data_IF_291781646262
#
_entry.id   IF_291781646262
#
_cell.length_a   1.000
_cell.length_b   1.000
_cell.length_c   1.000
_cell.angle_alpha   90.00
_cell.angle_beta   90.00
_cell.angle_gamma   90.00
#
_symmetry.space_group_name_H-M   'P 1'
#
loop_
_entity.id
_entity.type
_entity.pdbx_description
1 polymer ?
#
# COMPACT_ATOMS: atom_id res chain seq x y z
N UNK A 1 -31.08 20.54 -27.18
CA UNK A 1 -31.41 21.26 -25.93
C UNK A 1 -30.14 21.15 -25.08
N UNK A 2 -29.00 21.47 -24.92
CA UNK A 2 -28.09 21.74 -23.72
C UNK A 2 -28.57 22.58 -22.86
N UNK A 3 -29.41 22.33 -21.84
CA UNK A 3 -30.00 23.11 -20.50
C UNK A 3 -28.81 23.04 -19.64
N UNK A 4 -28.78 24.74 -19.49
CA UNK A 4 -27.86 25.59 -18.40
C UNK A 4 -27.94 24.17 -17.40
N UNK A 5 -26.58 23.72 -17.19
CA UNK A 5 -26.34 22.39 -15.40
C UNK A 5 -25.86 23.67 -14.91
N UNK A 6 -27.05 24.33 -14.22
CA UNK A 6 -26.11 25.40 -13.03
C UNK A 6 -25.14 24.34 -11.99
N UNK A 7 -24.42 25.23 -11.53
CA UNK A 7 -23.78 25.10 -10.89
C UNK A 7 -23.83 24.04 -9.79
N UNK A 8 -24.73 24.11 -9.17
CA UNK A 8 -25.32 23.33 -8.15
C UNK A 8 -25.95 21.83 -8.72
N UNK A 9 -26.37 21.53 -9.75
CA UNK A 9 -26.91 20.30 -10.38
C UNK A 9 -25.35 19.21 -10.40
N UNK A 10 -24.47 20.15 -10.80
CA UNK A 10 -23.14 19.39 -10.61
C UNK A 10 -22.45 18.89 -9.33
N UNK A 11 -22.62 19.84 -8.69
CA UNK A 11 -22.25 19.64 -7.05
C UNK A 11 -22.98 18.25 -6.38
N UNK A 12 -24.51 18.43 -6.50
CA UNK A 12 -25.17 17.32 -6.03
C UNK A 12 -25.03 15.76 -6.90
N UNK A 13 -24.39 15.72 -7.43
CA UNK A 13 -24.17 14.31 -8.50
C UNK A 13 -22.81 14.28 -8.04
N UNK A 14 -21.99 15.05 -7.98
CA UNK A 14 -20.46 14.52 -7.25
C UNK A 14 -20.57 13.43 -6.03
N UNK A 15 -21.24 14.70 -4.86
CA UNK A 15 -21.67 14.37 -3.61
C UNK A 15 -22.22 12.97 -3.37
N UNK A 16 -23.36 12.35 -4.78
CA UNK A 16 -24.08 11.35 -4.51
C UNK A 16 -23.01 10.31 -5.19
N UNK A 17 -22.44 10.54 -6.17
CA UNK A 17 -21.34 9.50 -6.71
C UNK A 17 -20.24 9.15 -5.49
N UNK A 18 -19.88 10.38 -4.84
CA UNK A 18 -19.23 9.80 -3.80
C UNK A 18 -19.22 8.93 -2.52
N UNK A 19 -20.52 9.14 -2.04
CA UNK A 19 -21.87 8.68 -1.14
C UNK A 19 -21.97 7.09 -2.05
N UNK A 20 -22.29 7.03 -3.05
CA UNK A 20 -22.59 5.77 -3.49
C UNK A 20 -21.11 4.71 -3.58
N UNK A 21 -20.35 5.25 -3.64
CA UNK A 21 -18.80 4.28 -3.87
C UNK A 21 -18.24 4.18 -2.35
N UNK A 22 -18.49 4.80 -1.54
CA UNK A 22 -18.34 4.82 -0.12
C UNK A 22 -19.29 3.85 0.33
N UNK A 23 -20.41 3.47 0.13
CA UNK A 23 -21.44 2.39 0.59
C UNK A 23 -20.64 1.05 -0.26
N UNK A 24 -20.33 1.20 -1.91
CA UNK A 24 -19.91 0.09 -2.34
C UNK A 24 -18.77 -0.78 -1.61
N UNK A 25 -17.97 0.10 -0.88
CA UNK A 25 -16.63 -0.56 -0.61
C UNK A 25 -16.99 -1.30 0.59
N UNK A 26 -18.35 -1.04 0.96
CA UNK A 26 -18.82 -1.83 2.47
C UNK A 26 -19.94 -2.64 1.87
N UNK A 27 -20.42 -2.74 0.89
CA UNK A 27 -21.03 -3.64 0.50
C UNK A 27 -21.04 -5.33 0.77
N UNK A 28 -22.10 -6.01 1.46
CA UNK A 28 -21.80 -7.02 1.57
C UNK A 28 -21.15 -8.04 0.47
N UNK A 29 -20.43 -9.15 0.45
CA UNK A 29 -20.21 -9.92 -0.93
C UNK A 29 -19.46 -8.96 -1.69
N UNK A 30 -19.22 -7.70 -1.31
CA UNK A 30 -17.94 -7.06 -2.26
C UNK A 30 -16.82 -7.92 -1.88
N UNK A 31 -15.66 -8.15 -3.23
CA UNK A 31 -14.48 -9.13 -3.52
C UNK A 31 -13.22 -7.51 -3.23
N UNK A 32 -12.13 -8.13 -3.20
CA UNK A 32 -11.10 -7.36 -3.07
C UNK A 32 -10.92 -6.35 -4.75
N UNK A 33 -11.10 -6.53 -5.62
CA UNK A 33 -11.31 -6.13 -6.91
C UNK A 33 -12.36 -4.93 -7.36
N UNK A 34 -13.28 -5.22 -6.77
CA UNK A 34 -14.16 -4.79 -6.89
C UNK A 34 -13.92 -3.33 -5.43
N UNK A 35 -13.37 -3.67 -4.75
CA UNK A 35 -13.47 -2.67 -3.27
C UNK A 35 -12.65 -1.73 -4.03
N UNK A 36 -11.06 -2.29 -4.40
CA UNK A 36 -10.22 -1.65 -5.42
C UNK A 36 -10.48 -0.66 -6.51
N UNK A 37 -11.84 -0.51 -7.36
CA UNK A 37 -12.36 0.01 -7.93
C UNK A 37 -13.01 1.14 -7.75
N UNK A 38 -13.49 0.18 -6.43
CA UNK A 38 -14.51 1.39 -5.70
C UNK A 38 -13.44 2.85 -5.37
N UNK A 39 -12.42 2.65 -4.66
CA UNK A 39 -11.82 3.42 -4.09
C UNK A 39 -10.83 4.39 -5.56
N UNK A 40 -10.29 3.54 -6.65
CA UNK A 40 -9.80 4.14 -7.11
C UNK A 40 -11.03 5.53 -7.98
N UNK A 41 -11.99 4.76 -8.36
CA UNK A 41 -13.16 5.80 -8.73
C UNK A 41 -12.95 6.77 -7.73
N UNK A 42 -12.97 6.99 -6.35
CA UNK A 42 -13.50 8.25 -5.40
C UNK A 42 -11.76 9.02 -5.95
N UNK A 43 -10.75 8.48 -6.20
CA UNK A 43 -9.50 9.19 -5.90
C UNK A 43 -9.42 9.83 -7.49
N UNK A 44 -10.37 8.72 -8.71
CA UNK A 44 -10.44 10.12 -10.06
C UNK A 44 -11.63 11.26 -8.94
N UNK A 45 -12.86 10.47 -8.90
CA UNK A 45 -14.04 11.74 -9.09
C UNK A 45 -13.16 13.13 -8.27
N UNK A 46 -12.04 12.80 -7.28
CA UNK A 46 -11.74 14.33 -6.12
C UNK A 46 -10.85 14.74 -7.22
N UNK A 47 -9.96 13.84 -8.37
CA UNK A 47 -9.17 14.46 -9.11
C UNK A 47 -10.03 15.63 -10.23
N UNK A 48 -11.25 14.76 -10.63
CA UNK A 48 -12.01 15.63 -11.50
C UNK A 48 -12.79 16.94 -10.81
N UNK A 49 -13.21 16.78 -9.59
CA UNK A 49 -14.47 17.78 -8.96
C UNK A 49 -13.53 19.22 -8.52
N UNK A 50 -12.62 19.22 -9.05
CA UNK A 50 -11.92 20.95 -9.12
C UNK A 50 -12.08 21.48 -7.40
N UNK A 51 -13.16 22.44 -7.51
CA UNK A 51 -13.57 23.23 -6.40
C UNK A 51 -13.93 22.14 -5.14
N UNK A 52 -14.69 21.34 -5.52
CA UNK A 52 -15.28 20.25 -4.32
C UNK A 52 -14.17 19.06 -3.68
N UNK A 53 -12.65 18.83 -4.27
CA UNK A 53 -12.09 18.29 -4.46
C UNK A 53 -11.16 18.16 -2.84
N UNK A 54 -11.04 19.18 -2.04
CA UNK A 54 -11.07 18.94 -0.54
C UNK A 54 -11.78 18.57 0.28
N UNK A 55 -12.98 19.11 0.22
CA UNK A 55 -14.04 18.77 0.86
C UNK A 55 -14.08 16.97 0.78
N UNK A 56 -14.22 16.46 -0.51
CA UNK A 56 -14.63 14.90 -0.87
C UNK A 56 -13.26 14.40 -0.15
N UNK A 57 -11.98 14.66 -0.21
CA UNK A 57 -10.72 14.11 0.18
C UNK A 57 -11.31 14.70 2.04
N UNK A 58 -11.74 15.39 2.54
CA UNK A 58 -11.96 15.40 3.90
C UNK A 58 -13.05 14.16 4.39
N UNK A 59 -14.04 14.39 3.96
CA UNK A 59 -14.93 13.28 3.97
C UNK A 59 -14.81 11.63 3.82
N UNK A 60 -13.90 11.64 2.81
CA UNK A 60 -12.94 9.85 2.24
C UNK A 60 -12.22 9.88 3.88
N UNK A 61 -11.47 10.48 4.20
CA UNK A 61 -11.00 10.74 5.56
C UNK A 61 -11.21 10.32 6.64
N UNK A 62 -12.60 11.42 6.97
CA UNK A 62 -13.48 10.75 8.15
C UNK A 62 -13.50 9.55 7.83
N UNK A 63 -14.54 9.35 7.20
CA UNK A 63 -15.42 7.82 6.84
C UNK A 63 -14.20 6.91 7.07
N UNK A 64 -12.80 7.08 6.72
CA UNK A 64 -11.22 6.02 6.67
C UNK A 64 -11.08 5.82 8.76
N UNK A 65 -11.82 7.13 8.80
CA UNK A 65 -10.91 6.89 10.47
C UNK A 65 -11.89 6.20 11.52
N UNK A 66 -13.40 7.10 10.84
CA UNK A 66 -14.99 5.58 11.32
C UNK A 66 -14.54 4.77 11.13
N UNK A 67 -14.43 3.78 10.05
CA UNK A 67 -13.97 2.55 9.67
C UNK A 67 -12.77 1.93 10.87
N UNK A 68 -11.99 2.66 10.98
CA UNK A 68 -10.77 2.13 12.10
C UNK A 68 -10.95 2.35 13.46
N UNK A 69 -11.91 3.62 13.75
CA UNK A 69 -12.40 3.47 14.84
C UNK A 69 -13.41 3.01 15.64
N UNK A 70 -14.37 2.55 15.12
CA UNK A 70 -15.47 1.42 15.32
C UNK A 70 -14.70 0.08 15.77
N UNK A 71 -13.76 -0.26 15.25
CA UNK A 71 -13.01 -1.16 15.54
C UNK A 71 -12.47 -1.45 17.01
N UNK A 72 -12.03 0.10 17.87
CA UNK A 72 -11.47 -0.19 18.84
C UNK A 72 -12.51 0.22 20.16
N UNK A 73 -13.55 0.36 19.89
CA UNK A 73 -14.64 -0.27 20.85
C UNK A 73 -15.47 -1.26 21.04
N UNK A 74 -15.53 -1.73 22.54
CA UNK A 74 -15.72 -3.23 23.02
C UNK A 74 -16.90 -4.01 21.82
N UNK A 75 -17.31 -3.03 21.11
CA UNK A 75 -18.63 -3.93 19.84
C UNK A 75 -17.56 -4.82 18.90
N UNK A 76 -16.37 -4.76 18.79
CA UNK A 76 -15.80 -5.11 17.72
C UNK A 76 -15.97 -6.93 17.72
N UNK A 77 -15.98 -7.36 18.92
CA UNK A 77 -15.80 -8.77 19.15
C UNK A 77 -17.40 -9.40 18.76
N UNK A 78 -18.64 -8.25 18.51
CA UNK A 78 -20.10 -8.98 17.69
C UNK A 78 -19.91 -8.89 16.08
N UNK A 79 -19.22 -8.08 15.33
CA UNK A 79 -18.93 -8.29 13.93
C UNK A 79 -17.78 -8.60 13.01
N UNK A 80 -16.90 -9.95 13.33
CA UNK A 80 -15.64 -9.77 12.61
C UNK A 80 -15.70 -9.75 11.28
N UNK A 81 -16.47 -10.19 10.79
CA UNK A 81 -15.89 -10.31 8.98
C UNK A 81 -16.69 -8.77 8.43
N UNK A 82 -17.28 -8.11 8.96
CA UNK A 82 -17.92 -6.92 8.82
C UNK A 82 -16.46 -5.66 9.14
N UNK A 83 -15.97 -6.04 10.30
CA UNK A 83 -14.41 -5.25 10.61
C UNK A 83 -13.60 -5.17 9.77
N UNK A 84 -13.51 -6.31 9.07
CA UNK A 84 -12.13 -6.95 8.00
C UNK A 84 -12.78 -6.37 6.98
N UNK A 85 -13.56 -6.27 6.59
CA UNK A 85 -13.74 -5.56 5.34
C UNK A 85 -13.72 -3.86 5.29
N UNK A 86 -14.02 -3.66 6.51
CA UNK A 86 -14.21 -2.08 6.80
C UNK A 86 -12.76 -1.52 6.85
N UNK A 87 -11.58 -2.74 7.26
CA UNK A 87 -10.27 -1.85 7.44
C UNK A 87 -9.92 -2.28 5.99
N UNK A 88 -10.05 -3.08 5.23
CA UNK A 88 -9.36 -3.57 4.12
C UNK A 88 -9.86 -1.94 2.88
N UNK A 89 -11.24 -1.49 3.10
CA UNK A 89 -11.76 -0.31 2.65
C UNK A 89 -11.13 1.05 2.79
N UNK A 90 -10.89 1.20 4.44
CA UNK A 90 -10.35 2.24 4.70
C UNK A 90 -8.61 2.30 4.33
N UNK A 91 -7.98 1.10 4.09
CA UNK A 91 -6.82 1.00 3.83
C UNK A 91 -6.41 1.40 2.20
N UNK A 92 -7.85 0.57 1.75
CA UNK A 92 -7.40 0.77 0.17
C UNK A 92 -7.95 2.31 -0.27
N UNK A 93 -9.14 3.19 0.00
CA UNK A 93 -9.18 4.45 0.12
C UNK A 93 -8.34 5.50 0.84
N UNK A 94 -7.43 5.06 1.59
CA UNK A 94 -6.19 6.17 2.27
C UNK A 94 -5.22 5.46 0.87
N UNK A 95 -4.55 4.34 0.41
CA UNK A 95 -3.93 4.60 -0.85
C UNK A 95 -3.93 5.24 -1.37
N UNK A 96 -5.44 5.24 -2.27
CA UNK A 96 -6.02 6.39 -3.21
C UNK A 96 -5.47 7.31 -2.88
N UNK A 97 -5.84 7.95 -1.95
CA UNK A 97 -5.95 9.76 -1.31
C UNK A 97 -4.49 10.34 -1.00
N UNK A 98 -3.73 8.77 -0.44
CA UNK A 98 -1.90 9.52 -0.23
C UNK A 98 -1.52 9.54 -1.46
N UNK A 99 -1.74 8.56 -2.29
CA UNK A 99 -1.20 8.78 -4.52
C UNK A 99 -1.76 10.30 -5.08
N UNK A 100 -2.86 10.21 -5.15
CA UNK A 100 -3.56 11.26 -5.53
C UNK A 100 -3.84 12.14 -5.21
N UNK A 101 -4.27 12.86 -3.62
CA UNK A 101 -4.66 14.02 -2.65
C UNK A 101 -3.48 13.95 -2.03
N UNK A 102 -2.10 14.18 -2.05
CA UNK A 102 -1.09 14.03 -1.16
C UNK A 102 -1.29 14.66 -0.15
N UNK A 103 -1.25 16.37 -0.92
CA UNK A 103 -1.06 17.39 0.20
C UNK A 103 -2.38 17.79 1.05
N UNK A 104 -3.28 17.03 0.26
CA UNK A 104 -4.48 17.12 1.47
C UNK A 104 -4.62 16.16 2.46
N UNK A 105 -4.18 14.85 1.53
CA UNK A 105 -4.16 13.88 3.31
C UNK A 105 -2.82 14.33 3.95
N UNK A 106 -2.20 14.45 3.61
CA UNK A 106 -0.82 14.59 4.61
C UNK A 106 -1.01 15.78 5.77
N UNK A 107 -2.22 17.07 5.24
CA UNK A 107 -2.95 17.91 6.44
C UNK A 107 -2.98 16.83 7.75
N UNK A 108 -3.85 15.81 7.30
CA UNK A 108 -4.74 14.80 8.35
C UNK A 108 -3.80 13.71 8.54
N UNK A 109 -2.75 13.58 8.12
CA UNK A 109 -2.49 12.10 7.86
C UNK A 109 -1.75 11.75 9.72
N UNK A 110 -1.35 12.90 10.46
CA UNK A 110 -1.24 12.58 11.56
C UNK A 110 -2.64 11.35 12.60
N UNK A 111 -3.66 11.94 12.95
CA UNK A 111 -4.96 11.67 13.16
C UNK A 111 -5.10 9.92 12.59
N UNK A 112 -4.90 10.19 11.41
CA UNK A 112 -5.34 9.09 10.30
C UNK A 112 -3.83 7.99 10.79
N UNK A 113 -2.82 8.28 10.98
CA UNK A 113 -1.88 7.15 11.27
C UNK A 113 -1.86 6.96 12.76
N UNK A 114 -1.85 7.69 13.69
CA UNK A 114 -2.24 7.55 15.20
C UNK A 114 -3.27 6.59 15.15
N UNK A 115 -4.31 6.49 14.34
CA UNK A 115 -5.85 5.35 14.67
C UNK A 115 -5.12 4.44 13.43
N UNK A 116 -4.39 4.33 12.43
CA UNK A 116 -4.23 3.00 11.51
C UNK A 116 -3.02 2.14 12.50
N UNK A 117 -2.39 3.03 13.05
CA UNK A 117 -1.63 2.42 14.11
C UNK A 117 -1.55 1.06 15.40
N UNK A 118 -3.12 1.77 15.99
CA UNK A 118 -3.88 0.43 16.83
C UNK A 118 -4.62 -0.50 16.00
N UNK A 119 -4.53 -0.11 14.79
CA UNK A 119 -5.11 -1.90 13.92
C UNK A 119 -4.20 -2.07 13.00
N UNK A 120 -2.89 -2.02 12.71
CA UNK A 120 -2.04 -2.16 11.45
C UNK A 120 -1.86 -3.65 11.69
N UNK A 121 -2.39 -4.35 11.44
CA UNK A 121 -1.78 -6.10 11.58
C UNK A 121 -1.94 -6.20 10.25
N UNK A 122 -1.97 -5.19 9.03
CA UNK A 122 -2.20 -5.33 7.57
C UNK A 122 -0.75 -5.21 6.70
N UNK A 123 -0.26 -6.40 6.76
CA UNK A 123 1.51 -5.96 5.55
C UNK A 123 1.15 -5.22 4.55
N UNK A 124 0.07 -5.08 3.83
CA UNK A 124 -0.33 -3.80 2.96
C UNK A 124 -0.24 -2.61 3.09
N UNK A 125 -0.79 -1.95 4.11
CA UNK A 125 -0.69 -1.02 4.75
C UNK A 125 0.68 -0.65 5.39
N UNK A 126 1.63 -1.36 6.03
CA UNK A 126 2.76 -1.20 6.00
C UNK A 126 3.66 -0.82 4.95
N UNK A 127 3.56 -1.65 4.31
CA UNK A 127 4.24 -1.85 2.99
C UNK A 127 3.89 -0.12 2.27
N UNK A 128 2.50 0.93 2.02
CA UNK A 128 2.65 1.90 1.52
C UNK A 128 3.11 2.85 2.30
N UNK A 129 2.68 2.43 4.05
CA UNK A 129 3.63 3.51 4.70
C UNK A 129 5.17 3.91 4.78
N UNK A 130 6.01 2.60 4.89
CA UNK A 130 7.05 2.08 4.45
C UNK A 130 7.60 3.30 3.07
N UNK A 131 6.75 2.82 1.96
CA UNK A 131 7.21 3.13 0.97
C UNK A 131 7.20 4.65 0.30
N UNK A 132 5.95 5.04 0.84
CA UNK A 132 6.38 6.52 1.18
C UNK A 132 6.75 7.52 2.11
N UNK A 133 7.41 6.77 2.65
CA UNK A 133 8.33 7.11 4.05
C UNK A 133 10.00 7.63 3.62
N UNK A 134 10.36 6.40 2.37
CA UNK A 134 11.88 6.30 2.09
C UNK A 134 11.70 6.45 0.72
N UNK A 135 11.73 7.65 -0.36
CA UNK A 135 11.70 8.07 -1.35
C UNK A 135 12.95 7.44 -2.29
N UNK A 136 13.84 7.09 -1.59
CA UNK A 136 15.50 7.61 -2.62
C UNK A 136 15.04 5.55 -2.44
N UNK A 137 15.14 5.04 -1.53
CA UNK A 137 14.69 3.37 -1.74
C UNK A 137 13.91 2.84 -3.38
N UNK A 138 12.41 3.72 -2.96
CA UNK A 138 12.16 3.16 -3.27
C UNK A 138 11.95 3.39 -4.98
N UNK A 139 13.02 4.99 -5.93
CA UNK A 139 13.48 4.79 -6.74
C UNK A 139 14.30 3.44 -7.38
N UNK A 140 15.19 3.21 -6.15
CA UNK A 140 16.23 2.12 -6.81
C UNK A 140 15.20 0.87 -6.68
N UNK A 141 14.48 1.14 -6.23
CA UNK A 141 13.21 -0.16 -6.23
C UNK A 141 12.47 -0.47 -7.77
N UNK A 142 12.11 0.74 -7.94
CA UNK A 142 11.61 0.98 -9.50
C UNK A 142 12.15 0.85 -10.63
N UNK A 143 13.66 0.85 -10.12
CA UNK A 143 14.67 1.22 -11.64
C UNK A 143 15.32 -0.45 -11.49
N UNK A 144 15.24 -1.04 -10.24
CA UNK A 144 15.48 -2.70 -10.58
C UNK A 144 14.48 -3.45 -11.10
N UNK A 145 13.75 -2.78 -11.28
CA UNK A 145 12.44 -3.40 -11.19
C UNK A 145 11.80 -3.23 -13.31
N UNK A 146 12.68 -2.18 -13.85
CA UNK A 146 12.29 -1.47 -14.65
C UNK A 146 11.09 -0.47 -14.94
N UNK A 147 10.66 -0.35 -13.71
CA UNK A 147 9.45 0.05 -13.91
C UNK A 147 9.56 1.84 -13.63
N UNK A 148 8.64 2.54 -15.00
CA UNK A 148 8.79 3.83 -14.91
C UNK A 148 7.74 4.29 -14.55
N UNK A 149 7.82 5.09 -14.04
CA UNK A 149 6.33 6.27 -13.92
C UNK A 149 5.68 7.08 -14.83
N UNK A 150 4.58 6.44 -15.11
CA UNK A 150 3.42 6.59 -16.36
C UNK A 150 2.78 7.48 -15.19
N UNK A 151 2.55 8.86 -16.12
CA UNK A 151 2.12 10.07 -16.44
C UNK A 151 0.28 9.53 -16.74
N UNK A 152 -0.44 9.99 -15.71
CA UNK A 152 -1.87 8.99 -15.82
C UNK A 152 -2.55 10.24 -16.47
N UNK A 153 -3.18 10.55 -17.92
CA UNK A 153 -4.07 11.27 -17.91
C UNK A 153 -5.88 10.96 -17.79
N UNK A 154 -6.20 12.23 -17.28
CA UNK A 154 -7.43 11.92 -16.11
C UNK A 154 -8.85 12.45 -16.93
N UNK A 155 -8.03 12.12 -18.71
CA UNK A 155 -9.17 12.72 -20.06
C UNK A 155 -9.54 11.19 -20.38
N UNK A 156 -8.58 9.63 -20.01
CA UNK A 156 -8.71 8.65 -20.25
C UNK A 156 -9.53 7.96 -18.94
N UNK A 157 -10.79 8.22 -18.27
CA UNK A 157 -11.44 7.37 -17.93
C UNK A 157 -10.99 6.05 -17.26
N UNK A 158 -11.46 5.15 -18.25
CA UNK A 158 -10.98 4.06 -18.08
C UNK A 158 -9.82 3.23 -17.90
N UNK A 159 -8.78 4.20 -18.92
CA UNK A 159 -7.55 3.86 -18.98
C UNK A 159 -7.06 4.01 -17.15
N UNK A 160 -7.71 5.14 -16.71
CA UNK A 160 -7.08 5.91 -15.35
C UNK A 160 -7.07 5.18 -14.46
N UNK A 161 -8.44 4.17 -14.27
CA UNK A 161 -9.21 3.01 -13.34
C UNK A 161 -8.48 1.85 -13.40
N UNK A 162 -8.12 1.24 -14.82
CA UNK A 162 -7.37 -0.15 -15.14
C UNK A 162 -6.22 0.18 -14.90
N UNK A 163 -5.58 1.23 -14.85
CA UNK A 163 -3.97 1.22 -15.41
C UNK A 163 -3.64 0.46 -13.88
N UNK A 164 -2.23 0.26 -14.04
CA UNK A 164 -1.52 -0.47 -12.84
C UNK A 164 -1.08 1.15 -12.53
N UNK A 165 -0.90 1.06 -10.78
CA UNK A 165 -0.59 1.67 -10.25
C UNK A 165 0.91 2.02 -10.06
N UNK A 166 1.02 2.74 -10.83
CA UNK A 166 2.86 2.75 -10.83
C UNK A 166 2.91 4.25 -9.32
N UNK A 167 3.14 3.96 -8.00
CA UNK A 167 2.78 4.75 -7.50
C UNK A 167 4.49 5.75 -7.28
N UNK A 168 3.82 7.34 -7.20
CA UNK A 168 4.65 8.13 -7.02
C UNK A 168 6.34 8.17 -6.19
N UNK A 169 7.08 8.52 -6.53
CA UNK A 169 8.74 8.65 -5.71
C UNK A 169 8.56 9.59 -4.81
N UNK A 170 7.87 10.28 -4.54
CA UNK A 170 7.71 11.54 -3.85
C UNK A 170 7.20 11.07 -2.14
N UNK A 171 8.41 11.71 -1.44
CA UNK A 171 8.41 11.36 0.22
C UNK A 171 7.98 11.97 0.96
N UNK A 172 7.27 11.52 2.08
CA UNK A 172 6.12 12.25 2.88
C UNK A 172 7.50 12.06 4.44
N UNK A 173 7.28 13.54 4.78
CA UNK A 173 8.03 13.80 6.03
C UNK A 173 7.64 13.31 6.85
N UNK A 174 6.26 13.57 6.85
CA UNK A 174 5.10 13.01 8.10
C UNK A 174 5.34 11.36 8.16
N UNK A 175 5.05 10.57 6.97
CA UNK A 175 5.01 9.04 6.64
C UNK A 175 6.62 8.76 7.22
N UNK A 176 7.44 9.47 7.05
CA UNK A 176 8.73 9.29 7.21
C UNK A 176 9.18 9.35 9.27
N UNK A 177 8.45 10.41 9.51
CA UNK A 177 8.38 10.89 11.11
C UNK A 177 7.91 9.56 11.85
N UNK A 178 6.58 9.22 11.30
CA UNK A 178 5.85 8.45 11.60
C UNK A 178 6.26 6.86 11.97
N UNK A 179 7.02 6.34 10.75
CA UNK A 179 8.06 5.49 10.38
C UNK A 179 8.95 4.87 11.75
N UNK A 180 9.47 6.37 11.59
CA UNK A 180 10.34 6.66 12.45
C UNK A 180 10.17 6.38 13.93
N UNK A 181 9.04 6.92 14.37
CA UNK A 181 8.39 6.91 15.88
C UNK A 181 7.99 5.31 16.19
N UNK A 182 7.62 4.04 14.85
CA UNK A 182 6.93 3.23 15.33
C UNK A 182 7.34 1.99 14.87
N UNK A 183 8.82 2.69 14.49
CA UNK A 183 10.02 1.62 13.67
C UNK A 183 9.90 0.11 14.65
N UNK A 184 9.81 -0.07 15.47
CA UNK A 184 10.16 -1.15 16.37
C UNK A 184 8.90 -2.45 15.89
N UNK A 185 7.92 -1.24 16.47
CA UNK A 185 6.21 -2.14 16.42
C UNK A 185 6.12 -2.55 14.94
N UNK A 186 6.71 -1.44 13.44
CA UNK A 186 6.14 -1.93 12.37
C UNK A 186 6.98 -3.51 12.23
N UNK A 187 8.55 -3.35 12.57
CA UNK A 187 9.08 -4.77 12.48
C UNK A 187 8.71 -5.64 13.21
N UNK A 188 7.95 -5.42 14.30
CA UNK A 188 7.40 -6.78 14.95
C UNK A 188 5.99 -7.51 14.27
N UNK A 189 5.68 -6.30 13.43
CA UNK A 189 4.42 -6.51 12.94
C UNK A 189 4.66 -7.45 11.60
N UNK A 190 6.00 -6.99 10.88
CA UNK A 190 6.75 -7.35 9.62
C UNK A 190 6.83 -9.06 9.81
N UNK A 191 7.71 -9.10 11.19
CA UNK A 191 8.38 -10.57 11.66
C UNK A 191 6.90 -11.31 11.79
N UNK A 192 6.63 -11.00 12.26
CA UNK A 192 4.72 -11.89 12.84
C UNK A 192 4.34 -12.46 11.58
N UNK A 193 4.01 -11.44 10.48
CA UNK A 193 3.57 -11.82 9.45
C UNK A 193 4.41 -13.06 9.02
N UNK A 194 5.43 -12.60 8.67
CA UNK A 194 6.77 -13.60 7.92
C UNK A 194 6.29 -15.44 8.76
N UNK A 195 6.06 -15.09 10.00
CA UNK A 195 5.97 -16.49 10.38
C UNK A 195 4.68 -16.92 10.54
N UNK A 196 3.86 -16.00 10.16
CA UNK A 196 1.85 -16.34 10.36
C UNK A 196 1.65 -16.84 8.95
N UNK A 197 2.21 -15.98 7.69
CA UNK A 197 1.98 -16.13 6.56
C UNK A 197 1.93 -17.71 6.00
N UNK A 198 1.01 -18.14 6.50
CA UNK A 198 1.08 -19.74 5.61
C UNK A 198 0.96 -19.71 3.89
N UNK A 199 0.54 -20.50 3.38
CA UNK A 199 0.57 -20.32 1.64
C UNK A 199 -0.07 -19.22 1.07
N UNK A 200 -0.17 -18.12 2.23
CA UNK A 200 -1.27 -16.88 1.41
C UNK A 200 -0.27 -16.16 0.63
N UNK A 201 -0.45 -16.42 -1.21
CA UNK A 201 0.63 -15.67 -2.17
C UNK A 201 0.50 -14.19 -2.12
N UNK A 202 -0.90 -13.76 -1.66
CA UNK A 202 -1.05 -11.89 -1.66
C UNK A 202 -0.07 -11.77 -0.34
N UNK A 203 0.26 -12.72 0.68
CA UNK A 203 0.89 -11.96 1.95
C UNK A 203 2.56 -12.06 1.19
N UNK A 204 2.42 -13.00 1.20
CA UNK A 204 4.38 -13.11 0.44
C UNK A 204 4.56 -12.01 -0.57
N UNK A 205 3.54 -11.83 -1.58
CA UNK A 205 3.88 -10.59 -2.70
C UNK A 205 4.27 -9.53 -1.40
N UNK A 206 3.52 -9.25 -0.35
CA UNK A 206 3.51 -8.01 0.15
C UNK A 206 5.03 -7.92 0.98
N UNK A 207 5.10 -8.84 1.69
CA UNK A 207 6.84 -8.83 2.66
C UNK A 207 7.52 -8.91 1.68
N UNK A 208 7.39 -9.68 0.41
CA UNK A 208 8.98 -9.13 -0.70
C UNK A 208 9.20 -7.91 -1.14
N UNK A 209 7.90 -6.93 -0.97
CA UNK A 209 7.96 -5.68 -1.05
C UNK A 209 8.38 -5.38 0.24
N UNK A 210 7.80 -5.46 1.01
CA UNK A 210 8.17 -4.59 2.65
C UNK A 210 9.47 -4.75 2.97
N UNK A 211 10.26 -6.17 2.91
CA UNK A 211 11.32 -6.80 3.22
C UNK A 211 12.38 -5.47 3.29
N UNK A 212 12.42 -5.13 1.64
CA UNK A 212 13.79 -4.93 1.49
C UNK A 212 13.59 -2.91 2.11
N UNK A 213 12.58 -2.59 2.10
CA UNK A 213 12.20 -1.42 2.45
C UNK A 213 12.13 -1.20 3.54
N UNK A 214 12.26 -2.00 4.78
CA UNK A 214 12.44 -2.21 6.13
C UNK A 214 14.08 -2.06 6.19
N UNK A 215 14.90 -2.96 5.22
CA UNK A 215 16.23 -2.96 5.27
C UNK A 215 16.87 -1.91 5.37
N UNK A 216 16.35 -0.86 4.75
CA UNK A 216 16.86 0.55 3.95
C UNK A 216 17.49 1.44 5.29
N UNK A 217 16.51 1.08 6.40
CA UNK A 217 16.23 2.20 7.61
C UNK A 217 17.66 1.56 8.55
N UNK A 218 18.22 2.67 8.97
CA UNK A 218 19.12 2.60 9.99
C UNK A 218 19.25 1.53 11.43
N UNK A 219 17.56 1.98 11.63
CA UNK A 219 16.94 1.55 13.24
C UNK A 219 16.94 -0.01 12.59
N UNK A 220 16.66 -1.40 11.30
CA UNK A 220 16.53 -1.85 11.13
C UNK A 220 17.74 -3.04 11.62
N UNK A 221 16.99 -3.88 12.57
CA UNK A 221 17.93 -4.79 13.63
C UNK A 221 18.67 -5.47 12.53
N UNK A 222 19.86 -6.43 12.60
CA UNK A 222 20.42 -7.44 11.64
C UNK A 222 19.69 -8.94 11.74
N UNK A 223 19.31 -9.10 13.27
CA UNK A 223 18.61 -10.46 13.41
C UNK A 223 17.21 -10.14 12.17
N UNK A 224 16.39 -9.47 12.18
CA UNK A 224 15.31 -8.95 11.35
C UNK A 224 15.78 -8.90 9.86
N UNK A 225 17.37 -8.42 9.32
CA UNK A 225 17.05 -8.60 8.46
C UNK A 225 17.53 -10.29 7.96
N UNK A 226 18.45 -10.98 9.11
CA UNK A 226 18.08 -12.55 8.57
C UNK A 226 17.09 -13.11 8.11
N UNK A 227 15.91 -12.93 8.94
CA UNK A 227 14.69 -13.18 9.12
C UNK A 227 14.28 -12.87 7.71
N UNK A 228 14.06 -11.47 6.79
CA UNK A 228 13.67 -11.24 5.69
C UNK A 228 14.67 -12.43 4.71
N UNK A 229 15.75 -12.40 4.67
CA UNK A 229 16.64 -12.51 3.67
C UNK A 229 16.53 -14.43 3.38
N UNK A 230 15.95 -14.81 4.76
CA UNK A 230 15.81 -16.17 4.59
C UNK A 230 14.23 -17.18 4.07
N UNK A 231 13.18 -15.77 4.45
CA UNK A 231 11.37 -15.44 4.08
C UNK A 231 12.03 -16.03 2.52
N UNK A 232 12.28 -14.46 1.59
CA UNK A 232 12.72 -14.43 0.47
C UNK A 232 13.58 -16.04 -0.11
N UNK A 233 14.67 -16.18 0.41
CA UNK A 233 15.20 -17.37 -0.08
C UNK A 233 14.33 -18.61 -0.23
N UNK A 234 13.54 -19.34 0.81
CA UNK A 234 12.76 -19.73 1.27
C UNK A 234 11.63 -20.15 0.01
N UNK A 235 10.90 -18.94 -0.89
CA UNK A 235 9.86 -18.70 -1.47
C UNK A 235 10.24 -18.19 -3.17
N UNK A 236 11.56 -18.25 -3.04
CA UNK A 236 12.51 -18.06 -4.51
C UNK A 236 12.11 -18.67 -6.09
N UNK A 237 12.11 -20.04 -5.37
CA UNK A 237 11.72 -21.14 -6.40
C UNK A 237 10.18 -21.14 -7.05
N UNK A 238 9.38 -20.15 -5.61
CA UNK A 238 7.70 -20.37 -6.30
C UNK A 238 7.48 -19.11 -6.91
N UNK A 239 8.03 -18.04 -6.29
CA UNK A 239 8.12 -17.01 -6.77
C UNK A 239 8.94 -15.71 -7.29
N UNK A 240 9.43 -15.94 -8.69
CA UNK A 240 10.55 -15.06 -9.25
C UNK A 240 10.72 -13.54 -8.75
N UNK A 241 9.73 -12.74 -8.19
CA UNK A 241 9.81 -11.22 -7.28
C UNK A 241 10.62 -11.33 -6.33
N UNK A 242 10.66 -12.63 -5.39
CA UNK A 242 11.76 -13.26 -4.50
C UNK A 242 12.65 -12.85 -4.89
N UNK A 243 13.52 -12.77 -6.07
CA UNK A 243 15.07 -12.58 -6.03
C UNK A 243 15.19 -11.32 -6.66
N UNK A 244 14.30 -10.32 -6.95
CA UNK A 244 14.55 -8.42 -6.88
C UNK A 244 14.41 -8.48 -5.64
N UNK A 245 13.67 -9.11 -4.06
CA UNK A 245 13.86 -9.00 -2.90
C UNK A 245 14.80 -8.69 -2.41
N UNK A 246 15.20 -10.26 -2.97
CA UNK A 246 17.03 -10.68 -2.25
C UNK A 246 18.21 -9.49 -2.71
N UNK A 247 17.74 -9.08 -4.41
CA UNK A 247 18.91 -8.62 -4.62
C UNK A 247 18.98 -7.15 -3.92
N UNK A 248 17.94 -6.54 -4.05
CA UNK A 248 17.28 -5.13 -2.63
C UNK A 248 18.48 -5.24 -1.47
N UNK A 249 17.80 -6.73 -0.88
CA UNK A 249 18.41 -7.10 0.32
C UNK A 249 20.01 -6.24 0.38
N UNK A 250 20.32 -7.15 -0.39
CA UNK A 250 21.86 -7.12 -0.45
C UNK A 250 22.12 -6.56 -0.92
N UNK A 251 21.88 -5.29 -1.38
CA UNK A 251 22.59 -4.15 -2.14
C UNK A 251 22.88 -3.15 -0.89
N UNK A 252 21.06 -3.10 0.06
CA UNK A 252 21.29 -2.41 0.76
C UNK A 252 22.53 -2.57 2.24
N UNK A 253 22.48 -3.72 2.09
CA UNK A 253 23.57 -4.42 3.64
C UNK A 253 24.24 -5.38 3.17
N UNK A 254 25.41 -4.93 1.56
CA UNK A 254 26.52 -5.54 1.46
C UNK A 254 27.45 -6.53 2.27
N UNK A 255 27.90 -5.51 3.08
CA UNK A 255 28.90 -6.02 4.05
C UNK A 255 28.35 -7.18 4.43
N UNK A 256 26.71 -7.17 4.98
CA UNK A 256 26.18 -8.55 5.68
C UNK A 256 25.90 -9.98 4.63
N UNK A 257 25.99 -9.63 3.30
CA UNK A 257 25.28 -10.83 2.34
C UNK A 257 26.36 -11.04 1.53
N UNK A 258 27.61 -10.99 1.76
CA UNK A 258 28.52 -11.02 0.99
C UNK A 258 29.06 -12.24 0.78
N UNK A 259 28.33 -12.91 2.33
CA UNK A 259 29.23 -14.35 2.12
C UNK A 259 27.84 -15.41 1.70
N UNK A 260 26.31 -14.96 1.47
CA UNK A 260 25.43 -15.55 0.51
C UNK A 260 25.74 -15.24 -1.27
N UNK A 261 26.51 -14.71 -1.62
CA UNK A 261 26.31 -14.04 -3.04
C UNK A 261 26.61 -15.28 -3.56
N UNK A 262 27.48 -16.70 -3.67
CA UNK A 262 27.69 -17.15 -4.08
C UNK A 262 26.61 -18.42 -4.27
N UNK A 263 25.72 -19.01 -2.83
CA UNK A 263 24.31 -19.24 -2.72
C UNK A 263 23.33 -18.58 -3.78
N UNK A 264 23.47 -17.44 -3.84
CA UNK A 264 22.46 -16.58 -4.73
C UNK A 264 22.53 -17.23 -6.34
N UNK A 265 24.01 -16.97 -6.92
CA UNK A 265 24.67 -17.38 -8.19
C UNK A 265 23.71 -18.72 -8.20
N UNK A 266 24.43 -19.90 -7.88
CA UNK A 266 23.66 -21.00 -8.14
C UNK A 266 21.84 -21.08 -7.78
N UNK A 267 21.54 -20.52 -7.11
CA UNK A 267 20.02 -20.37 -7.13
C UNK A 267 19.39 -19.70 -8.46
N UNK A 268 20.21 -19.28 -8.65
CA UNK A 268 19.69 -17.88 -10.55
C UNK A 268 19.97 -19.11 -11.32
N UNK A 269 21.02 -19.72 -11.36
CA UNK A 269 21.35 -20.55 -12.48
C UNK A 269 20.38 -22.30 -12.57
N UNK A 270 20.39 -22.40 -11.12
CA UNK A 270 19.09 -23.95 -11.16
C UNK A 270 17.94 -23.48 -11.93
N UNK A 271 17.13 -21.76 -11.05
CA UNK A 271 16.00 -21.30 -11.71
C UNK A 271 16.38 -20.86 -13.43
N UNK A 272 17.49 -20.67 -14.02
CA UNK A 272 17.54 -20.74 -15.33
C UNK A 272 17.65 -21.79 -16.17
N UNK A 273 18.73 -22.89 -15.35
CA UNK A 273 18.54 -24.24 -16.00
C UNK A 273 17.04 -25.07 -16.05
N UNK A 274 15.89 -24.59 -14.84
CA UNK A 274 14.76 -25.44 -14.98
C UNK A 274 13.76 -24.67 -16.00
N UNK A 275 14.29 -23.04 -16.41
CA UNK A 275 13.65 -22.59 -17.28
C UNK A 275 13.82 -22.82 -18.71
N UNK A 276 14.83 -23.70 -18.98
CA UNK A 276 15.25 -24.27 -20.37
C UNK A 276 15.48 -25.32 -20.57
N UNK A 277 14.95 -26.40 -19.92
CA UNK A 277 14.73 -27.30 -20.05
C UNK A 277 13.02 -28.06 -19.78
#
# INVERSE_FOLDING_TARGET
>A
CLAETSIDGESNRVVRFANFLLKVLTMPNMDEAGMELAARALAFLIQTSKSYAAELVEKCLDQCLEWLEAMTAIFAVKEPVRNEQRRLASVLLARELAMFTSTSFFLRANVFFKSIFTVLRDPKVINELVRIADATFERTRLEALDIHQTETSIAAPIEWLTQPRVASTVESNTARALVTANFAEICGHAKAAAFSCNRSVPVHQTLLELFPRLSAWDQCDPALCKVMFEHAKNIVQKNGNALVALGLLMLQNPERFRGNIGQMMMVVTDMLNTAVS
#
